data_IF_463638898732
#
_entry.id   IF_463638898732
#
_cell.length_a   1.000
_cell.length_b   1.000
_cell.length_c   1.000
_cell.angle_alpha   90.00
_cell.angle_beta   90.00
_cell.angle_gamma   90.00
#
_symmetry.space_group_name_H-M   'P 1'
#
loop_
_entity.id
_entity.type
_entity.pdbx_description
1 polymer ?
#
# COMPACT_ATOMS: atom_id res chain seq x y z
N UNK A 1 18.55 6.85 -18.54
CA UNK A 1 19.24 6.50 -18.17
C UNK A 1 19.99 5.08 -18.64
N UNK A 2 21.54 5.04 -17.54
CA UNK A 2 22.06 4.06 -18.17
C UNK A 2 22.00 3.17 -17.23
N UNK A 3 22.12 1.50 -17.46
CA UNK A 3 22.18 0.71 -16.10
C UNK A 3 22.77 0.96 -14.64
N UNK A 4 23.73 1.54 -14.56
CA UNK A 4 24.39 2.11 -13.50
C UNK A 4 24.46 2.88 -12.79
N UNK A 5 23.41 4.31 -13.44
CA UNK A 5 22.43 5.10 -12.94
C UNK A 5 21.23 3.90 -11.85
N UNK A 6 20.53 3.46 -12.90
CA UNK A 6 19.22 2.89 -12.46
C UNK A 6 20.01 2.25 -10.96
N UNK A 7 20.96 1.14 -10.77
CA UNK A 7 21.64 0.62 -10.02
C UNK A 7 21.87 1.51 -8.82
N UNK A 8 22.33 2.33 -9.45
CA UNK A 8 22.54 3.55 -7.59
C UNK A 8 21.68 4.06 -7.47
N UNK A 9 20.48 4.43 -8.38
CA UNK A 9 19.25 5.16 -7.80
C UNK A 9 18.92 3.40 -6.46
N UNK A 10 18.74 2.78 -6.95
CA UNK A 10 18.22 1.52 -5.95
C UNK A 10 19.06 1.11 -4.80
N UNK A 11 20.23 1.83 -5.12
CA UNK A 11 21.10 1.65 -3.80
C UNK A 11 20.83 2.60 -2.76
N UNK A 12 20.88 3.81 -3.12
CA UNK A 12 20.90 5.40 -2.73
C UNK A 12 19.39 5.29 -1.74
N UNK A 13 18.46 4.61 -2.56
CA UNK A 13 17.08 3.94 -1.55
C UNK A 13 16.87 3.16 -0.91
N UNK A 14 17.59 2.17 -0.74
CA UNK A 14 17.73 0.80 -0.33
C UNK A 14 17.70 1.17 0.94
N UNK A 15 16.46 1.64 1.75
CA UNK A 15 15.94 1.57 3.00
C UNK A 15 14.48 1.67 3.01
N UNK A 16 13.72 1.56 4.51
CA UNK A 16 12.19 1.33 4.65
C UNK A 16 12.18 2.69 4.92
N UNK A 17 10.58 2.96 4.07
CA UNK A 17 10.51 4.24 3.79
C UNK A 17 8.46 3.75 4.25
N UNK A 18 8.54 4.17 5.36
CA UNK A 18 6.70 4.32 5.77
C UNK A 18 6.01 5.69 5.78
N UNK A 19 5.06 5.54 5.00
CA UNK A 19 4.35 6.78 4.68
C UNK A 19 3.68 7.34 6.18
N UNK A 20 4.85 8.98 5.86
CA UNK A 20 4.62 10.12 6.81
C UNK A 20 6.40 10.07 7.71
N UNK A 21 7.28 8.95 7.69
CA UNK A 21 8.25 9.40 7.75
C UNK A 21 9.12 10.07 7.51
N UNK A 22 10.21 10.68 8.40
CA UNK A 22 11.54 11.53 8.02
C UNK A 22 12.14 10.64 6.59
N UNK A 23 12.37 9.70 6.44
CA UNK A 23 12.69 8.81 5.67
C UNK A 23 12.18 8.97 4.09
N UNK A 24 10.44 8.67 3.83
CA UNK A 24 9.56 9.06 3.08
C UNK A 24 9.83 10.20 2.46
N UNK A 25 9.78 11.17 3.09
CA UNK A 25 10.29 12.82 3.40
C UNK A 25 11.78 12.76 2.22
N UNK A 26 12.76 12.02 2.79
CA UNK A 26 14.10 11.64 2.10
C UNK A 26 14.05 11.08 0.41
N UNK A 27 13.08 10.46 0.54
CA UNK A 27 13.04 10.05 -0.86
C UNK A 27 12.40 10.88 -1.75
N UNK A 28 11.48 11.33 -0.87
CA UNK A 28 10.78 12.54 -1.79
C UNK A 28 11.60 13.76 -2.64
N UNK A 29 12.37 13.88 -1.56
CA UNK A 29 13.44 14.84 -2.11
C UNK A 29 14.32 14.52 -2.80
N UNK A 30 14.96 13.04 -2.75
CA UNK A 30 15.77 12.65 -3.65
C UNK A 30 15.14 12.62 -5.19
N UNK A 31 13.76 12.28 -5.13
CA UNK A 31 12.99 11.93 -6.45
C UNK A 31 12.95 13.62 -7.50
N UNK A 32 12.68 14.22 -6.15
CA UNK A 32 12.73 15.63 -6.63
C UNK A 32 14.09 16.35 -7.15
N UNK A 33 15.04 16.15 -6.56
CA UNK A 33 16.78 16.31 -7.30
C UNK A 33 17.06 15.37 -8.65
N UNK A 34 16.27 14.17 -8.77
CA UNK A 34 16.89 13.65 -9.49
C UNK A 34 15.81 13.96 -10.85
N UNK A 35 14.57 14.94 -10.96
CA UNK A 35 14.15 15.36 -11.95
C UNK A 35 14.54 16.66 -11.80
N UNK A 36 15.39 17.43 -11.08
CA UNK A 36 16.41 18.79 -11.45
C UNK A 36 17.31 17.93 -12.24
N UNK A 37 18.15 17.00 -12.07
CA UNK A 37 19.33 16.45 -12.90
C UNK A 37 19.00 16.66 -14.36
N UNK A 38 17.51 16.68 -14.52
CA UNK A 38 16.88 16.44 -16.15
C UNK A 38 16.60 17.79 -16.45
N UNK A 39 17.02 18.81 -15.80
CA UNK A 39 16.67 20.22 -16.27
C UNK A 39 15.20 20.46 -16.19
N UNK A 40 14.43 19.43 -15.45
CA UNK A 40 12.69 19.92 -14.95
C UNK A 40 12.65 20.31 -13.64
N UNK A 41 11.36 20.44 -13.18
CA UNK A 41 11.33 21.14 -12.11
C UNK A 41 9.83 20.45 -11.32
N UNK A 42 9.74 19.60 -10.53
CA UNK A 42 8.79 18.83 -9.46
C UNK A 42 8.75 19.78 -8.59
N UNK A 43 7.66 19.48 -7.71
CA UNK A 43 7.25 20.10 -6.56
C UNK A 43 6.71 19.05 -5.56
N UNK A 44 6.79 18.93 -4.04
CA UNK A 44 6.55 18.47 -3.52
C UNK A 44 5.40 18.80 -2.91
N UNK A 45 4.42 18.07 -2.56
CA UNK A 45 2.92 18.36 -2.74
C UNK A 45 2.68 17.94 -0.64
N UNK A 46 2.83 18.37 -0.11
CA UNK A 46 2.47 17.69 1.51
C UNK A 46 0.91 17.39 1.23
N UNK A 47 0.65 16.67 2.01
CA UNK A 47 -0.97 15.64 2.96
C UNK A 47 -1.15 15.39 3.63
N UNK A 48 -1.91 16.04 5.21
CA UNK A 48 -2.13 15.42 5.88
C UNK A 48 -2.60 13.49 6.22
N UNK A 49 -1.66 13.05 6.71
CA UNK A 49 -1.98 11.28 7.29
C UNK A 49 -1.93 10.89 9.00
N UNK A 50 -2.90 10.06 9.22
CA UNK A 50 -3.26 10.14 10.40
C UNK A 50 -1.30 9.11 11.01
N UNK A 51 -0.97 9.71 12.10
CA UNK A 51 -0.16 8.92 12.68
C UNK A 51 -0.04 8.60 14.02
N UNK A 52 1.02 7.13 14.32
CA UNK A 52 0.55 6.92 15.70
C UNK A 52 2.20 6.16 16.11
N UNK A 53 2.24 6.89 17.12
CA UNK A 53 3.86 6.44 18.34
C UNK A 53 3.08 5.24 19.42
N UNK A 54 3.95 4.16 19.51
CA UNK A 54 3.07 2.97 20.17
C UNK A 54 4.04 3.32 21.07
N UNK A 55 3.55 3.62 22.55
CA UNK A 55 4.59 3.51 23.83
C UNK A 55 4.24 1.97 24.51
N UNK A 56 2.90 1.60 24.51
CA UNK A 56 3.07 -0.15 25.10
C UNK A 56 2.26 -0.61 24.33
N UNK A 57 2.62 -2.13 23.83
CA UNK A 57 1.81 -2.95 23.15
C UNK A 57 2.17 -4.50 23.94
N UNK A 58 1.37 -5.22 24.63
CA UNK A 58 1.12 -5.97 25.07
C UNK A 58 -0.21 -7.36 24.97
N UNK A 59 0.66 -8.31 24.76
CA UNK A 59 -0.61 -9.48 24.53
C UNK A 59 -0.80 -10.40 25.51
N UNK A 60 -1.56 -10.55 26.25
CA UNK A 60 -1.54 -12.12 27.14
C UNK A 60 -2.57 -13.01 27.02
N UNK A 61 -1.99 -14.11 26.64
CA UNK A 61 -3.04 -15.54 26.58
C UNK A 61 -2.73 -16.37 27.78
N UNK A 62 -4.14 -16.68 28.29
CA UNK A 62 -4.22 -18.04 29.42
C UNK A 62 -2.87 -17.14 30.72
N UNK A 63 -2.56 -16.58 30.71
CA UNK A 63 -1.40 -15.73 31.34
C UNK A 63 -0.43 -15.79 30.93
N UNK A 64 -0.26 -16.28 29.75
CA UNK A 64 1.38 -16.27 29.39
C UNK A 64 1.25 -15.23 28.46
N UNK A 65 2.68 -14.13 28.39
CA UNK A 65 2.96 -12.91 27.35
C UNK A 65 3.14 -13.36 25.97
N UNK A 66 2.63 -13.45 25.02
CA UNK A 66 2.83 -13.60 23.60
C UNK A 66 3.81 -12.21 23.12
N UNK A 67 4.80 -12.43 22.26
CA UNK A 67 5.29 -10.91 21.36
C UNK A 67 4.44 -11.12 19.91
N UNK A 68 4.14 -9.91 20.23
CA UNK A 68 3.43 -9.02 19.70
C UNK A 68 3.79 -7.40 19.42
N UNK A 69 2.79 -6.83 17.81
CA UNK A 69 2.80 -5.67 17.23
C UNK A 69 1.63 -4.82 17.67
N UNK A 70 1.44 -3.67 18.38
CA UNK A 70 0.07 -3.09 18.40
C UNK A 70 -0.53 -2.33 16.83
N UNK A 71 -1.16 -2.78 16.74
CA UNK A 71 -1.85 -1.67 15.56
C UNK A 71 -1.69 -0.04 15.82
N UNK A 72 -1.03 0.61 15.10
CA UNK A 72 -1.23 1.95 15.42
C UNK A 72 -2.86 2.36 14.35
N UNK A 73 -2.76 3.42 15.79
CA UNK A 73 -4.02 4.18 15.07
C UNK A 73 -5.36 3.23 15.78
N UNK A 74 -4.80 2.35 16.53
CA UNK A 74 -5.96 1.66 17.13
C UNK A 74 -7.21 1.90 18.36
N UNK A 75 -6.21 3.53 18.97
CA UNK A 75 -6.62 4.23 19.88
C UNK A 75 -5.76 3.38 21.54
N UNK A 76 -6.26 4.20 22.40
CA UNK A 76 -5.63 3.60 23.84
C UNK A 76 -6.74 2.14 24.54
N UNK A 77 -6.18 1.43 25.21
CA UNK A 77 -6.89 0.36 25.95
C UNK A 77 -6.37 -0.61 26.69
N UNK A 78 -7.17 -1.43 27.42
CA UNK A 78 -6.77 -2.53 27.97
C UNK A 78 -8.09 -3.53 27.96
N UNK A 79 -7.99 -4.08 27.47
CA UNK A 79 -9.17 -5.49 27.66
C UNK A 79 -8.94 -7.16 28.00
N UNK A 80 -9.62 -7.43 28.88
CA UNK A 80 -9.12 -9.23 29.27
C UNK A 80 -10.59 -9.80 28.89
N UNK A 81 -10.82 -10.51 28.22
CA UNK A 81 -12.09 -11.29 27.90
C UNK A 81 -11.18 -12.66 27.60
N UNK A 82 -12.56 -13.80 26.89
CA UNK A 82 -12.25 -15.19 26.29
C UNK A 82 -11.63 -14.89 25.01
N UNK A 83 -11.01 -15.46 24.89
CA UNK A 83 -10.41 -15.57 23.24
C UNK A 83 -11.04 -16.69 22.13
N UNK A 84 -11.30 -16.29 20.96
CA UNK A 84 -11.96 -16.80 20.33
C UNK A 84 -11.06 -16.82 18.90
N UNK A 85 -11.20 -17.90 18.06
CA UNK A 85 -10.53 -18.03 16.84
C UNK A 85 -11.96 -18.01 16.04
N UNK A 86 -11.83 -16.91 15.08
CA UNK A 86 -12.64 -16.95 13.95
C UNK A 86 -12.35 -17.39 12.80
N UNK A 87 -12.84 -18.60 12.49
CA UNK A 87 -12.59 -19.29 11.18
C UNK A 87 -13.16 -19.08 9.77
N UNK A 88 -14.49 -18.41 10.11
CA UNK A 88 -15.12 -17.52 8.89
C UNK A 88 -16.07 -16.76 9.15
N UNK A 89 -16.16 -16.14 8.31
CA UNK A 89 -17.18 -14.95 8.31
C UNK A 89 -18.71 -15.25 8.32
N UNK A 90 -19.13 -16.94 8.34
CA UNK A 90 -20.27 -17.03 8.25
C UNK A 90 -20.96 -16.77 9.90
N UNK A 91 -22.71 -16.26 9.81
CA UNK A 91 -23.62 -15.83 10.91
C UNK A 91 -23.35 -16.34 12.00
N UNK A 92 -22.77 -17.58 11.92
CA UNK A 92 -22.78 -18.83 12.98
C UNK A 92 -21.56 -18.80 13.71
N UNK A 93 -20.27 -18.24 13.08
CA UNK A 93 -19.35 -17.78 13.76
C UNK A 93 -19.03 -16.26 14.27
N UNK A 94 -20.20 -15.53 13.73
CA UNK A 94 -19.69 -14.05 13.61
C UNK A 94 -20.77 -13.75 15.23
N UNK A 95 -21.65 -14.67 15.20
CA UNK A 95 -22.29 -14.62 16.63
C UNK A 95 -22.02 -14.76 18.02
N UNK A 96 -20.45 -15.44 17.88
CA UNK A 96 -19.67 -15.78 18.83
C UNK A 96 -18.69 -14.81 18.88
N UNK A 97 -18.40 -14.04 18.31
CA UNK A 97 -17.82 -12.44 18.76
C UNK A 97 -18.08 -11.70 19.78
N UNK A 98 -19.53 -11.92 20.29
CA UNK A 98 -19.90 -10.80 21.53
C UNK A 98 -19.10 -11.17 22.72
N UNK A 99 -18.40 -9.92 22.92
CA UNK A 99 -17.82 -9.90 24.40
C UNK A 99 -16.17 -10.80 24.47
N UNK A 100 -15.73 -10.61 23.23
CA UNK A 100 -14.58 -11.78 23.16
C UNK A 100 -13.64 -10.86 22.64
N UNK A 101 -12.00 -11.04 22.65
CA UNK A 101 -11.14 -11.14 22.05
C UNK A 101 -11.17 -11.34 20.66
N UNK A 102 -11.32 -11.25 19.64
CA UNK A 102 -11.13 -12.44 18.14
C UNK A 102 -10.17 -12.42 17.60
N UNK A 103 -9.57 -13.87 16.85
CA UNK A 103 -8.28 -13.93 16.79
C UNK A 103 -8.81 -14.10 14.63
N UNK A 104 -8.57 -13.47 13.98
CA UNK A 104 -9.30 -13.46 12.64
C UNK A 104 -7.84 -14.33 11.74
N UNK A 105 -8.56 -15.05 10.55
CA UNK A 105 -7.99 -15.63 9.89
C UNK A 105 -7.37 -14.51 8.56
N UNK A 106 -6.26 -14.34 8.19
CA UNK A 106 -6.75 -13.83 7.10
C UNK A 106 -6.72 -12.12 7.48
N UNK A 107 -6.64 -11.44 6.17
CA UNK A 107 -6.63 -10.00 6.57
C UNK A 107 -7.88 -8.80 6.76
N UNK A 108 -6.97 -7.78 7.65
CA UNK A 108 -8.20 -6.79 8.74
C UNK A 108 -8.50 -6.27 7.57
N UNK A 109 -9.08 -6.50 6.58
CA UNK A 109 -10.17 -5.38 5.60
C UNK A 109 -11.55 -4.82 6.63
N UNK A 110 -11.71 -3.87 5.76
CA UNK A 110 -13.36 -3.01 5.77
C UNK A 110 -14.30 -3.97 6.53
N UNK A 111 -15.08 -5.03 5.49
CA UNK A 111 -16.36 -5.74 5.98
C UNK A 111 -15.81 -6.85 7.11
N UNK A 112 -14.70 -7.36 7.74
CA UNK A 112 -14.20 -8.27 8.40
C UNK A 112 -14.49 -7.12 9.72
N UNK A 113 -13.51 -5.71 9.67
CA UNK A 113 -12.91 -4.55 10.65
C UNK A 113 -15.04 -4.50 11.22
N UNK A 114 -15.90 -4.45 10.27
CA UNK A 114 -17.27 -3.99 10.76
C UNK A 114 -18.49 -5.14 11.36
N UNK A 115 -17.39 -6.20 10.90
CA UNK A 115 -18.69 -7.62 11.32
C UNK A 115 -17.99 -7.97 12.91
N UNK A 116 -16.82 -7.62 13.13
CA UNK A 116 -16.31 -7.74 14.48
C UNK A 116 -16.71 -6.85 15.63
N UNK A 117 -17.12 -5.14 15.32
CA UNK A 117 -17.95 -4.43 15.99
C UNK A 117 -19.38 -4.69 15.75
N UNK A 118 -19.96 -5.05 14.55
CA UNK A 118 -21.58 -5.40 14.81
C UNK A 118 -21.77 -6.40 15.95
N UNK A 119 -21.01 -7.35 15.76
CA UNK A 119 -21.16 -8.75 16.60
C UNK A 119 -20.57 -8.82 18.08
N UNK A 120 -20.16 -7.35 18.03
CA UNK A 120 -19.48 -7.22 19.69
C UNK A 120 -18.35 -7.64 20.21
N UNK A 121 -17.42 -7.91 18.92
CA UNK A 121 -16.11 -8.03 19.48
C UNK A 121 -15.16 -6.83 20.44
N UNK A 122 -14.28 -7.30 21.55
CA UNK A 122 -14.15 -5.93 22.46
C UNK A 122 -12.47 -6.29 21.92
N UNK A 123 -11.72 -6.60 21.38
CA UNK A 123 -10.63 -6.42 20.93
C UNK A 123 -10.21 -7.94 19.27
N UNK A 124 -8.82 -7.46 19.18
CA UNK A 124 -8.96 -8.30 17.66
C UNK A 124 -7.35 -8.63 17.73
N UNK A 125 -7.17 -10.00 16.84
CA UNK A 125 -5.77 -10.43 16.91
C UNK A 125 -5.69 -11.06 15.41
N UNK A 126 -4.51 -10.58 14.98
CA UNK A 126 -4.36 -10.75 13.37
C UNK A 126 -3.25 -11.35 13.35
N UNK A 127 -2.36 -11.98 12.54
CA UNK A 127 -1.19 -12.87 12.20
C UNK A 127 -0.64 -12.45 11.00
N UNK A 128 0.86 -12.39 10.78
CA UNK A 128 1.41 -12.97 9.61
C UNK A 128 2.39 -13.79 9.40
N UNK A 129 3.56 -13.97 8.41
CA UNK A 129 4.72 -15.09 8.38
C UNK A 129 4.34 -16.34 7.91
N UNK A 130 5.07 -17.18 7.93
CA UNK A 130 5.08 -18.84 7.25
C UNK A 130 5.57 -19.73 8.83
N UNK A 131 4.53 -20.26 9.02
CA UNK A 131 4.81 -21.30 9.78
C UNK A 131 6.53 -22.72 9.11
N UNK A 132 6.58 -21.99 7.97
CA UNK A 132 7.64 -23.07 7.66
C UNK A 132 8.79 -22.39 7.39
N UNK A 133 8.74 -20.80 7.69
CA UNK A 133 10.20 -20.53 7.55
C UNK A 133 10.79 -20.20 8.97
N UNK A 134 12.26 -19.49 9.11
CA UNK A 134 12.46 -19.78 10.10
C UNK A 134 12.33 -18.30 10.87
N UNK A 135 12.37 -17.74 9.78
CA UNK A 135 11.69 -15.99 10.66
C UNK A 135 10.73 -15.87 11.88
N UNK A 136 10.76 -14.83 12.23
CA UNK A 136 9.63 -14.61 13.25
C UNK A 136 9.21 -13.17 13.19
N UNK A 137 9.68 -12.44 11.95
CA UNK A 137 8.82 -10.97 11.94
C UNK A 137 7.70 -10.94 12.04
N UNK A 138 7.19 -10.10 12.52
CA UNK A 138 5.82 -9.09 12.54
C UNK A 138 5.80 -8.11 12.20
N UNK A 139 4.75 -8.21 10.69
CA UNK A 139 4.05 -6.63 9.80
C UNK A 139 4.16 -5.62 11.29
N UNK A 140 4.40 -4.73 11.21
CA UNK A 140 3.84 -3.35 11.68
C UNK A 140 2.48 -2.57 11.07
N UNK A 141 1.15 -3.13 11.35
CA UNK A 141 -0.17 -2.87 10.74
C UNK A 141 -0.81 -1.73 11.44
N UNK A 142 -1.38 -0.77 10.85
CA UNK A 142 -2.41 0.12 11.82
C UNK A 142 -3.37 -0.20 10.83
N UNK A 143 -4.74 0.34 11.85
CA UNK A 143 -5.76 0.75 11.67
C UNK A 143 -6.79 1.67 10.97
N UNK A 144 -6.39 1.37 9.65
CA UNK A 144 -6.85 2.46 8.62
C UNK A 144 -7.87 3.35 8.91
N UNK A 145 -7.98 4.62 8.60
CA UNK A 145 -9.25 5.34 9.24
C UNK A 145 -10.25 4.91 8.18
N UNK A 146 -10.24 4.54 6.98
CA UNK A 146 -11.69 4.13 6.52
C UNK A 146 -12.00 2.82 6.68
N UNK A 147 -11.27 2.24 7.31
CA UNK A 147 -11.25 1.23 7.80
C UNK A 147 -12.04 0.96 9.51
N UNK A 148 -11.91 1.72 10.09
CA UNK A 148 -12.60 1.73 11.70
C UNK A 148 -13.58 2.75 11.69
N UNK A 149 -14.05 3.67 10.67
CA UNK A 149 -15.09 5.10 10.31
C UNK A 149 -15.14 5.42 11.76
N UNK A 150 -14.26 6.03 12.75
CA UNK A 150 -14.61 6.53 14.18
C UNK A 150 -14.30 5.43 15.23
N UNK A 151 -14.54 3.94 14.67
CA UNK A 151 -15.02 3.03 15.89
C UNK A 151 -13.47 2.68 16.11
N UNK A 152 -13.00 2.45 17.76
CA UNK A 152 -11.68 1.30 17.32
C UNK A 152 -12.16 0.63 18.43
N UNK A 153 -11.82 -0.43 18.58
CA UNK A 153 -11.27 -1.34 19.86
C UNK A 153 -9.76 -1.55 19.49
N UNK A 154 -8.97 -1.99 20.84
CA UNK A 154 -7.49 -2.58 20.97
C UNK A 154 -7.24 -3.49 19.77
N UNK A 155 -6.16 -3.47 19.07
CA UNK A 155 -5.78 -4.68 18.38
C UNK A 155 -4.01 -4.98 18.47
N UNK A 156 -3.84 -6.57 17.80
CA UNK A 156 -2.19 -6.67 18.21
C UNK A 156 -2.22 -7.55 17.03
N UNK A 157 -0.63 -8.03 16.03
CA UNK A 157 -0.28 -8.56 15.12
C UNK A 157 0.78 -9.41 15.75
N UNK A 158 0.59 -10.70 15.95
CA UNK A 158 1.34 -11.76 16.25
C UNK A 158 1.85 -12.21 14.82
N UNK A 159 3.11 -13.87 14.97
CA UNK A 159 3.76 -14.04 14.08
C UNK A 159 2.65 -15.36 13.96
N UNK A 160 2.99 -16.03 12.53
CA UNK A 160 1.79 -16.93 12.36
C UNK A 160 2.10 -18.34 13.59
N UNK A 161 3.69 -18.91 13.69
CA UNK A 161 3.85 -19.74 14.28
C UNK A 161 3.12 -19.30 16.03
N UNK A 162 3.11 -18.66 16.34
CA UNK A 162 2.58 -18.37 17.81
C UNK A 162 0.70 -18.74 17.97
N UNK A 163 0.20 -18.17 17.04
CA UNK A 163 -1.69 -18.12 16.67
C UNK A 163 -1.53 -19.58 16.01
N UNK A 164 -0.52 -20.44 15.66
CA UNK A 164 -0.82 -22.09 15.51
C UNK A 164 -0.19 -22.64 16.70
N UNK A 165 0.35 -22.25 17.71
CA UNK A 165 0.34 -22.61 18.70
C UNK A 165 -0.53 -22.21 19.96
N UNK A 166 -0.99 -20.67 20.04
CA UNK A 166 -2.66 -20.79 20.74
C UNK A 166 -3.49 -21.72 20.09
N UNK A 167 -3.59 -21.56 19.10
CA UNK A 167 -5.20 -23.07 18.72
C UNK A 167 -4.71 -23.98 19.19
N UNK A 168 -3.12 -24.71 18.80
CA UNK A 168 -2.89 -26.05 19.81
C UNK A 168 -3.00 -26.04 21.04
N UNK A 169 -3.01 -25.65 22.22
CA UNK A 169 -2.89 -25.16 23.23
C UNK A 169 -4.46 -25.06 23.94
N UNK A 170 -5.55 -24.84 22.75
CA UNK A 170 -6.66 -24.55 23.54
C UNK A 170 -7.24 -23.18 23.92
N UNK A 171 -6.82 -22.09 23.54
CA UNK A 171 -5.89 -20.69 24.06
C UNK A 171 -8.09 -20.39 24.47
N UNK A 172 -8.09 -19.89 26.17
CA UNK A 172 -9.20 -19.69 26.50
C UNK A 172 -9.56 -18.07 26.31
N UNK A 173 -8.37 -17.45 27.33
CA UNK A 173 -8.14 -15.49 27.68
C UNK A 173 -7.41 -14.80 26.96
N UNK A 174 -7.73 -13.92 26.70
CA UNK A 174 -6.51 -12.86 26.20
C UNK A 174 -6.76 -11.66 26.82
N UNK A 175 -5.60 -10.93 27.46
CA UNK A 175 -5.49 -9.64 27.46
C UNK A 175 -4.64 -8.56 26.62
N UNK A 176 -5.51 -7.73 26.20
CA UNK A 176 -4.36 -6.91 25.15
C UNK A 176 -4.52 -5.48 26.33
N UNK A 177 -3.23 -4.77 25.98
CA UNK A 177 -2.78 -3.97 26.51
C UNK A 177 -2.38 -2.80 25.68
N UNK A 178 -2.78 -1.64 25.04
CA UNK A 178 -2.51 -0.59 24.16
C UNK A 178 -2.14 0.70 24.60
N UNK A 179 -1.41 1.48 24.30
CA UNK A 179 -0.55 2.79 24.84
C UNK A 179 -0.04 3.15 23.72
N UNK A 180 -0.57 4.42 22.85
CA UNK A 180 0.14 5.06 21.64
C UNK A 180 -0.31 6.92 21.97
N UNK A 181 0.74 7.32 21.08
CA UNK A 181 0.21 8.60 21.20
C UNK A 181 -0.07 9.23 19.44
N UNK A 182 -1.11 9.63 19.08
CA UNK A 182 -1.88 9.22 17.75
C UNK A 182 -1.70 11.14 17.84
N UNK A 183 -1.37 11.63 16.39
CA UNK A 183 -1.30 12.92 15.99
C UNK A 183 -1.42 12.76 14.70
N UNK A 184 -1.75 14.00 13.88
CA UNK A 184 -1.80 14.13 12.72
C UNK A 184 -0.13 14.42 11.74
N UNK A 185 0.43 13.64 11.16
CA UNK A 185 1.78 13.84 10.50
C UNK A 185 1.68 14.44 9.19
N UNK A 186 2.61 14.04 8.46
CA UNK A 186 2.77 14.58 6.35
C UNK A 186 3.15 13.69 6.08
N UNK A 187 2.57 13.51 5.29
CA UNK A 187 2.86 12.31 3.84
C UNK A 187 3.34 13.62 2.34
N UNK A 188 4.06 13.36 1.18
CA UNK A 188 4.30 14.09 0.17
C UNK A 188 3.75 13.21 -1.28
N UNK A 189 3.37 13.99 -1.97
CA UNK A 189 3.42 13.22 -3.58
C UNK A 189 4.50 14.55 -3.90
N UNK A 190 5.28 13.79 -5.28
CA UNK A 190 5.91 14.72 -5.66
C UNK A 190 5.69 15.07 -7.46
N UNK A 191 5.40 16.06 -7.73
CA UNK A 191 4.49 16.37 -8.91
C UNK A 191 5.64 16.62 -10.22
N UNK A 192 5.31 16.27 -10.89
CA UNK A 192 6.21 16.83 -12.28
C UNK A 192 4.95 16.83 -13.42
N UNK A 193 4.54 18.43 -13.99
CA UNK A 193 3.95 18.85 -14.64
C UNK A 193 4.80 18.79 -16.28
N UNK A 194 4.96 18.37 -17.31
CA UNK A 194 5.26 18.84 -18.58
C UNK A 194 4.29 19.01 -19.40
N UNK A 195 4.20 20.73 -19.87
CA UNK A 195 3.08 20.67 -20.95
C UNK A 195 3.34 19.81 -22.29
N UNK A 196 2.53 19.79 -22.71
CA UNK A 196 2.06 19.53 -23.96
C UNK A 196 1.81 20.68 -25.06
N UNK A 197 1.59 19.98 -26.62
CA UNK A 197 1.12 20.69 -27.48
C UNK A 197 -0.70 21.18 -27.63
N UNK A 198 -1.22 20.62 -26.35
CA UNK A 198 -2.59 20.89 -26.15
C UNK A 198 -3.08 20.16 -24.62
N UNK A 199 -3.60 21.33 -24.15
CA UNK A 199 -4.43 21.15 -22.63
C UNK A 199 -4.90 20.24 -21.71
N UNK A 200 -4.37 18.89 -22.40
CA UNK A 200 -4.75 17.62 -22.28
C UNK A 200 -4.08 16.49 -21.46
N UNK A 201 -3.97 16.28 -20.41
CA UNK A 201 -2.43 15.25 -19.93
C UNK A 201 -3.19 13.87 -19.56
N UNK A 202 -1.55 13.31 -19.90
CA UNK A 202 -1.49 12.22 -19.71
C UNK A 202 -1.11 11.51 -18.36
N UNK A 203 -1.31 11.31 -16.92
CA UNK A 203 -0.96 11.45 -15.96
C UNK A 203 0.13 10.03 -15.76
N UNK A 204 1.21 9.64 -15.65
CA UNK A 204 2.03 8.68 -14.71
C UNK A 204 1.92 8.62 -13.71
N UNK A 205 1.78 7.16 -12.47
CA UNK A 205 1.92 7.58 -11.35
C UNK A 205 2.78 6.17 -11.03
N UNK A 206 3.39 6.34 -9.85
CA UNK A 206 4.08 5.35 -8.90
C UNK A 206 4.15 5.57 -7.46
N UNK A 207 3.79 4.75 -6.42
CA UNK A 207 4.27 5.48 -5.25
C UNK A 207 5.72 4.93 -5.08
N UNK A 208 6.05 5.59 -4.05
CA UNK A 208 7.33 6.08 -3.76
C UNK A 208 7.75 4.92 -1.91
N UNK A 209 6.83 5.40 -1.48
CA UNK A 209 6.58 4.91 0.07
C UNK A 209 7.09 3.02 -0.30
N UNK A 210 7.55 2.43 1.48
CA UNK A 210 7.75 1.32 1.58
C UNK A 210 7.00 0.11 2.72
N UNK A 211 6.71 -0.45 2.82
CA UNK A 211 6.31 -1.38 3.94
C UNK A 211 7.42 -1.32 4.88
N UNK A 212 7.01 -1.86 6.49
CA UNK A 212 7.60 -1.77 6.98
C UNK A 212 8.61 -3.03 7.48
N UNK A 213 8.78 -3.80 7.05
CA UNK A 213 9.89 -5.19 6.27
C UNK A 213 10.59 -5.15 4.95
N UNK A 214 9.98 -3.73 3.94
CA UNK A 214 10.95 -3.91 2.88
C UNK A 214 11.58 -2.77 2.66
N UNK A 215 12.70 -3.03 2.08
CA UNK A 215 13.32 -1.61 1.54
C UNK A 215 12.72 -1.17 0.16
N UNK A 216 11.49 -2.05 -0.19
CA UNK A 216 10.94 -1.69 -1.58
C UNK A 216 11.99 -1.30 -2.84
N UNK A 217 12.78 -1.80 -2.84
CA UNK A 217 13.10 -1.72 -4.29
C UNK A 217 12.15 -2.51 -5.63
N UNK A 218 11.90 -3.40 -5.14
CA UNK A 218 10.76 -4.32 -6.43
C UNK A 218 9.37 -3.39 -6.44
N UNK A 219 9.06 -3.20 -4.94
CA UNK A 219 7.75 -2.52 -4.65
C UNK A 219 8.37 -1.41 -3.89
N UNK A 220 8.13 0.11 -3.94
CA UNK A 220 8.09 0.10 -6.19
C UNK A 220 8.77 0.83 -6.26
N UNK A 221 10.13 1.33 -5.64
CA UNK A 221 10.60 2.02 -6.31
C UNK A 221 11.53 1.91 -7.75
N UNK A 222 11.08 0.44 -7.94
CA UNK A 222 11.04 0.08 -9.50
C UNK A 222 10.04 0.61 -10.12
N UNK A 223 9.00 1.18 -10.22
CA UNK A 223 7.38 2.04 -10.65
C UNK A 223 8.32 3.01 -10.56
N UNK A 224 8.86 3.85 -9.26
CA UNK A 224 9.24 4.82 -9.65
C UNK A 224 10.29 5.30 -10.72
N UNK A 225 11.06 4.39 -10.64
CA UNK A 225 12.49 4.56 -11.76
C UNK A 225 11.86 4.29 -12.76
N UNK A 226 10.63 3.97 -12.94
CA UNK A 226 9.71 3.71 -14.69
C UNK A 226 9.49 4.97 -15.07
N UNK A 227 8.68 5.71 -14.36
CA UNK A 227 7.71 6.98 -14.50
C UNK A 227 8.94 7.93 -14.61
N UNK A 228 10.45 7.76 -13.90
CA UNK A 228 11.24 8.63 -13.97
C UNK A 228 12.12 8.28 -14.93
N UNK A 229 12.13 7.40 -15.58
CA UNK A 229 12.65 7.00 -17.07
C UNK A 229 12.07 7.54 -18.26
N UNK A 230 10.55 7.18 -18.15
CA UNK A 230 10.20 7.97 -18.92
C UNK A 230 9.83 9.80 -19.33
N UNK A 231 10.21 10.10 -17.61
CA UNK A 231 10.00 11.85 -17.75
C UNK A 231 10.93 12.10 -18.56
N UNK A 232 12.54 11.70 -18.71
CA UNK A 232 13.52 11.64 -18.92
C UNK A 232 13.50 11.24 -20.25
N UNK A 233 12.93 10.42 -20.77
CA UNK A 233 12.88 10.37 -22.53
C UNK A 233 12.15 11.66 -23.37
N UNK A 234 11.14 11.91 -22.12
CA UNK A 234 9.95 13.25 -22.56
C UNK A 234 10.79 14.44 -22.64
N UNK A 235 11.90 14.80 -21.90
CA UNK A 235 12.71 15.75 -21.55
C UNK A 235 13.33 16.52 -22.95
N UNK A 236 13.97 15.41 -23.91
CA UNK A 236 14.98 15.26 -24.96
C UNK A 236 13.39 15.04 -26.39
N UNK A 237 12.28 15.21 -26.16
CA UNK A 237 11.38 14.34 -27.32
C UNK A 237 9.90 15.18 -26.67
N UNK A 238 9.04 15.44 -28.45
CA UNK A 238 7.88 16.06 -28.47
C UNK A 238 7.28 15.42 -28.10
N UNK A 239 6.08 15.75 -27.29
CA UNK A 239 5.21 14.82 -27.03
C UNK A 239 3.67 15.99 -27.20
N UNK A 240 2.41 15.28 -27.66
CA UNK A 240 1.34 16.01 -28.22
C UNK A 240 0.19 16.33 -26.97
N UNK A 241 0.34 15.25 -25.85
CA UNK A 241 -0.61 15.81 -24.33
C UNK A 241 0.98 15.96 -23.74
N UNK A 242 -0.22 16.91 -23.05
CA UNK A 242 0.82 17.39 -21.41
C UNK A 242 0.85 16.14 -20.67
N UNK A 243 2.09 15.79 -19.75
CA UNK A 243 2.58 14.72 -19.08
C UNK A 243 2.64 14.94 -17.70
N UNK A 244 1.91 14.14 -17.04
CA UNK A 244 2.06 14.73 -15.28
C UNK A 244 2.51 13.30 -14.92
N UNK A 245 3.81 13.66 -14.45
CA UNK A 245 4.27 12.40 -13.28
C UNK A 245 4.22 12.94 -11.86
N UNK A 246 3.77 11.64 -11.10
CA UNK A 246 3.34 11.74 -9.77
C UNK A 246 3.56 10.40 -8.86
N UNK A 247 4.79 10.89 -7.86
CA UNK A 247 5.43 9.83 -7.24
C UNK A 247 4.83 9.92 -5.90
N UNK A 248 3.78 9.19 -5.72
CA UNK A 248 2.37 8.92 -4.71
C UNK A 248 3.30 8.43 -2.99
N UNK A 249 3.11 9.23 -2.35
CA UNK A 249 3.46 8.89 -1.13
C UNK A 249 2.16 8.25 -0.33
N UNK A 250 2.70 7.25 0.80
CA UNK A 250 1.84 6.26 1.67
C UNK A 250 0.66 5.83 0.93
N UNK A 251 1.33 5.26 -0.41
CA UNK A 251 0.13 3.96 -1.07
C UNK A 251 -0.12 2.93 -0.08
N UNK A 252 1.10 2.55 0.67
CA UNK A 252 0.72 1.36 1.48
C UNK A 252 -0.23 1.36 2.75
N UNK A 253 -0.52 2.51 3.00
CA UNK A 253 -1.23 3.15 3.66
C UNK A 253 -3.09 3.26 3.32
N UNK A 254 -3.14 2.95 2.41
CA UNK A 254 -4.47 2.83 1.40
C UNK A 254 -4.80 3.93 0.94
N UNK A 255 -3.78 4.25 -0.37
CA UNK A 255 -3.66 5.16 -1.61
C UNK A 255 -3.88 6.26 -0.77
N UNK A 256 -3.14 6.87 0.27
CA UNK A 256 -3.29 7.94 0.48
C UNK A 256 -2.66 9.34 -0.20
N UNK A 257 -1.38 9.13 -1.14
CA UNK A 257 -1.52 10.03 -1.42
C UNK A 257 -2.08 10.43 -3.02
N UNK A 258 -2.26 9.15 -3.62
CA UNK A 258 -3.21 9.56 -5.49
C UNK A 258 -4.67 9.59 -4.30
N UNK A 259 -4.79 9.11 -3.63
CA UNK A 259 -6.76 10.15 -2.68
C UNK A 259 -6.31 11.10 -2.51
N UNK A 260 -5.41 12.44 -1.84
CA UNK A 260 -5.19 13.52 -1.21
C UNK A 260 -4.62 14.22 -2.61
N UNK A 261 -4.45 13.87 -3.73
CA UNK A 261 -4.11 14.60 -4.95
C UNK A 261 -5.78 14.39 -5.68
N UNK A 262 -5.84 13.03 -5.73
CA UNK A 262 -7.74 13.41 -6.53
C UNK A 262 -8.51 14.15 -6.28
N UNK A 263 -8.73 14.30 -4.57
CA UNK A 263 -9.15 15.38 -3.99
C UNK A 263 -9.88 16.54 -4.45
N UNK A 264 -8.33 16.92 -5.39
CA UNK A 264 -8.34 18.32 -6.28
C UNK A 264 -9.49 18.25 -7.48
N UNK A 265 -10.20 17.89 -7.54
CA UNK A 265 -11.27 17.88 -8.90
C UNK A 265 -10.55 18.44 -9.95
N UNK A 266 -10.09 20.04 -10.01
CA UNK A 266 -9.76 20.68 -10.99
C UNK A 266 -8.21 20.59 -11.65
N UNK A 267 -7.62 19.47 -10.61
CA UNK A 267 -6.28 19.31 -10.81
C UNK A 267 -6.62 17.42 -12.10
N UNK A 268 -7.87 17.21 -12.13
CA UNK A 268 -8.04 15.75 -13.07
C UNK A 268 -9.23 16.51 -14.31
N UNK A 269 -9.75 17.32 -14.36
CA UNK A 269 -10.16 17.86 -15.47
C UNK A 269 -10.38 17.45 -17.03
N UNK A 270 -8.43 17.64 -17.03
CA UNK A 270 -8.17 17.77 -18.30
C UNK A 270 -7.03 16.44 -18.22
N UNK A 271 -7.29 15.51 -17.56
CA UNK A 271 -6.85 14.16 -16.97
C UNK A 271 -7.00 13.19 -18.18
N UNK A 272 -6.71 12.73 -19.14
CA UNK A 272 -7.42 11.63 -19.93
C UNK A 272 -7.01 10.08 -19.53
N UNK A 273 -6.14 10.22 -19.20
CA UNK A 273 -5.78 8.43 -18.32
C UNK A 273 -4.89 8.89 -17.47
N UNK A 274 -4.79 7.90 -16.74
CA UNK A 274 -3.92 7.44 -15.52
C UNK A 274 -3.52 6.23 -16.33
N UNK A 275 -1.50 6.09 -16.22
CA UNK A 275 -1.09 4.52 -16.28
C UNK A 275 -0.18 4.87 -15.09
N UNK A 276 -0.59 3.57 -14.23
CA UNK A 276 0.24 3.51 -13.23
C UNK A 276 1.45 2.86 -13.31
N UNK A 277 2.45 2.73 -12.65
CA UNK A 277 3.47 1.40 -12.90
C UNK A 277 3.74 0.91 -11.25
N UNK A 278 3.63 0.23 -11.27
CA UNK A 278 3.75 -0.79 -9.78
C UNK A 278 4.46 -2.24 -9.91
N UNK A 279 5.35 -2.17 -9.43
CA UNK A 279 6.26 -3.53 -9.21
C UNK A 279 6.61 -4.27 -10.56
N UNK A 280 7.28 -3.38 -11.13
CA UNK A 280 8.05 -3.31 -12.55
C UNK A 280 9.32 -4.63 -12.50
N UNK A 281 9.87 -4.31 -11.52
CA UNK A 281 11.36 -4.80 -11.62
C UNK A 281 11.51 -6.17 -10.92
N UNK A 282 10.79 -7.08 -10.98
CA UNK A 282 11.39 -8.98 -10.72
C UNK A 282 12.04 -9.13 -12.12
N UNK A 283 12.89 -10.16 -11.65
CA UNK A 283 13.23 -10.50 -12.70
C UNK A 283 12.72 -11.85 -13.43
N UNK A 284 11.86 -12.30 -12.80
CA UNK A 284 11.34 -13.62 -12.67
C UNK A 284 9.65 -12.99 -12.72
N UNK A 285 8.73 -13.72 -13.59
CA UNK A 285 6.91 -13.19 -13.31
C UNK A 285 6.93 -12.71 -14.85
N UNK A 286 5.51 -13.09 -15.07
CA UNK A 286 4.43 -12.24 -16.33
C UNK A 286 4.38 -10.71 -16.10
N UNK A 287 3.99 -10.00 -17.48
CA UNK A 287 3.81 -8.94 -17.31
C UNK A 287 1.73 -9.14 -16.96
N UNK A 288 1.52 -7.84 -16.31
CA UNK A 288 0.11 -7.71 -16.52
C UNK A 288 0.10 -6.46 -16.93
N UNK A 289 -1.17 -6.02 -17.07
CA UNK A 289 -1.97 -5.00 -17.34
C UNK A 289 -3.54 -4.90 -16.81
N UNK A 290 -3.96 -4.11 -16.16
CA UNK A 290 -5.35 -4.61 -15.18
C UNK A 290 -5.73 -2.90 -15.62
N UNK A 291 -7.02 -2.90 -16.65
CA UNK A 291 -7.56 -1.64 -16.57
C UNK A 291 -8.89 -1.59 -16.22
N UNK A 292 -8.64 -0.10 -14.66
CA UNK A 292 -10.17 -0.24 -14.69
C UNK A 292 -10.48 1.42 -15.27
N UNK A 293 -11.26 0.57 -16.87
CA UNK A 293 -11.27 1.70 -17.58
C UNK A 293 -12.71 1.00 -19.12
N UNK A 294 -12.29 1.10 -20.30
CA UNK A 294 -13.10 0.83 -21.01
C UNK A 294 -12.30 -0.78 -21.57
N UNK A 295 -13.15 -1.35 -22.13
CA UNK A 295 -12.71 -2.88 -22.61
C UNK A 295 -11.70 -2.42 -23.82
N UNK A 296 -12.54 -1.79 -24.81
CA UNK A 296 -11.37 -1.06 -26.05
C UNK A 296 -9.46 -1.21 -25.58
N UNK A 297 -9.60 -0.18 -24.25
CA UNK A 297 -8.02 -0.26 -23.45
C UNK A 297 -7.30 -1.64 -23.04
N UNK A 298 -7.72 -2.02 -23.33
CA UNK A 298 -7.37 -3.83 -23.05
C UNK A 298 -7.14 -4.25 -24.38
N UNK A 299 -7.41 -4.66 -25.44
CA UNK A 299 -7.36 -4.68 -26.41
C UNK A 299 -6.82 -4.22 -27.16
N UNK A 300 -6.39 -2.71 -27.43
CA UNK A 300 -5.34 -1.85 -27.58
C UNK A 300 -4.34 -2.29 -27.14
N UNK A 301 -3.95 -2.79 -25.82
CA UNK A 301 -2.68 -2.85 -25.09
C UNK A 301 -2.33 -4.62 -25.78
N UNK A 302 -3.11 -5.38 -25.64
CA UNK A 302 -2.72 -6.88 -26.26
C UNK A 302 -2.50 -6.85 -27.63
N UNK A 303 -3.11 -5.96 -28.53
CA UNK A 303 -2.80 -5.84 -29.97
C UNK A 303 -1.38 -4.98 -30.00
N UNK A 304 -1.21 -4.10 -29.33
CA UNK A 304 0.06 -3.12 -29.14
C UNK A 304 1.25 -4.63 -29.02
N UNK A 305 1.29 -5.06 -27.87
CA UNK A 305 1.82 -6.20 -27.70
C UNK A 305 2.27 -7.22 -28.48
N UNK A 306 0.90 -7.89 -28.87
CA UNK A 306 1.61 -8.96 -29.63
C UNK A 306 2.60 -8.61 -31.49
N UNK A 307 2.00 -7.33 -31.56
CA UNK A 307 3.03 -6.36 -32.70
C UNK A 307 4.13 -6.07 -32.15
N UNK A 308 4.31 -5.76 -30.90
CA UNK A 308 5.92 -5.31 -30.11
C UNK A 308 6.68 -7.02 -30.16
N UNK A 309 5.57 -7.91 -30.39
CA UNK A 309 6.34 -9.39 -29.58
C UNK A 309 6.70 -9.35 -28.28
N UNK A 310 5.98 -8.83 -26.87
CA UNK A 310 6.31 -8.19 -25.73
C UNK A 310 4.56 -8.57 -25.28
N UNK A 311 4.66 -10.28 -24.67
CA UNK A 311 3.64 -10.80 -24.08
C UNK A 311 3.39 -9.90 -22.80
N UNK A 312 2.00 -9.56 -22.40
CA UNK A 312 1.37 -8.63 -21.74
C UNK A 312 -0.19 -9.53 -21.75
N UNK A 313 -0.38 -10.00 -20.20
CA UNK A 313 -1.76 -10.44 -20.09
C UNK A 313 -2.51 -9.59 -19.12
N UNK A 314 -3.21 -8.95 -20.03
CA UNK A 314 -3.82 -8.23 -20.04
C UNK A 314 -5.68 -8.44 -19.66
N UNK A 315 -6.11 -7.83 -18.62
CA UNK A 315 -7.53 -7.96 -18.04
C UNK A 315 -8.05 -6.33 -17.58
N UNK A 316 -9.51 -6.21 -17.77
CA UNK A 316 -10.40 -5.51 -17.38
C UNK A 316 -10.47 -6.07 -16.21
N UNK A 317 -9.95 -4.89 -14.81
CA UNK A 317 -10.34 -5.36 -13.03
C UNK A 317 -9.77 -3.78 -12.17
N UNK A 318 -9.85 -4.35 -11.12
CA UNK A 318 -9.44 -3.52 -10.70
C UNK A 318 -8.02 -3.83 -9.76
N UNK A 319 -6.77 -3.17 -9.62
CA UNK A 319 -5.45 -3.33 -9.28
C UNK A 319 -5.70 -1.91 -7.92
N UNK A 320 -5.04 -2.84 -6.87
CA UNK A 320 -5.16 -2.16 -5.66
C UNK A 320 -3.83 -1.06 -5.25
N UNK A 321 -3.81 -0.27 -6.54
CA UNK A 321 -2.68 0.75 -6.61
C UNK A 321 -3.53 1.97 -7.08
N UNK A 322 -2.43 3.29 -7.23
CA UNK A 322 -2.57 4.34 -7.24
C UNK A 322 -3.65 4.86 -8.30
N UNK A 323 -3.84 4.25 -9.25
CA UNK A 323 -4.66 4.28 -10.41
C UNK A 323 -5.91 3.75 -9.96
N UNK A 324 -6.25 3.69 -8.75
CA UNK A 324 -7.65 3.37 -8.19
C UNK A 324 -8.31 4.79 -8.30
N UNK A 325 -7.48 5.80 -7.29
CA UNK A 325 -8.48 6.69 -6.99
C UNK A 325 -8.58 7.69 -8.17
N UNK A 326 -7.90 7.83 -9.45
CA UNK A 326 -7.79 8.63 -10.44
C UNK A 326 -9.45 7.87 -11.39
N UNK A 327 -10.07 6.30 -11.60
CA UNK A 327 -10.55 5.79 -11.41
C UNK A 327 -12.04 5.98 -11.03
N UNK A 328 -11.88 6.33 -9.69
CA UNK A 328 -13.18 6.19 -8.74
C UNK A 328 -13.84 7.91 -9.28
N UNK A 329 -12.64 9.16 -9.69
CA UNK A 329 -13.02 10.32 -9.87
C UNK A 329 -13.41 10.40 -11.56
N UNK A 330 -13.30 9.17 -12.40
CA UNK A 330 -14.36 8.84 -13.58
C UNK A 330 -12.69 8.95 -14.67
N UNK A 331 -11.86 9.66 -13.98
CA UNK A 331 -10.38 9.45 -15.27
C UNK A 331 -9.95 7.69 -15.60
N UNK A 332 -10.36 7.02 -16.66
CA UNK A 332 -9.32 5.91 -17.07
C UNK A 332 -7.96 5.66 -16.89
N UNK A 333 -8.26 4.80 -16.61
CA UNK A 333 -6.66 4.32 -15.76
C UNK A 333 -6.24 2.62 -16.14
N UNK A 334 -5.05 2.52 -15.86
CA UNK A 334 -4.25 1.67 -16.41
C UNK A 334 -3.56 1.12 -15.36
N UNK A 335 -2.88 0.12 -14.71
CA UNK A 335 -1.99 -0.28 -14.36
C UNK A 335 -0.95 -1.55 -14.70
N UNK A 336 0.50 -1.02 -14.80
CA UNK A 336 0.80 -2.74 -15.48
C UNK A 336 1.95 -2.58 -14.03
N UNK A 337 2.41 -4.05 -14.16
CA UNK A 337 2.98 -4.74 -13.16
C UNK A 337 3.81 -6.15 -13.63
N UNK A 338 4.44 -6.25 -12.96
CA UNK A 338 5.27 -7.83 -13.32
C UNK A 338 5.11 -8.43 -12.50
N UNK A 339 4.41 -9.47 -12.51
CA UNK A 339 4.10 -10.48 -11.13
C UNK A 339 4.40 -11.84 -11.23
N UNK A 340 5.72 -12.09 -10.38
CA UNK A 340 6.41 -13.50 -9.68
C UNK A 340 5.73 -14.62 -9.11
N UNK A 341 5.63 -15.55 -9.09
CA UNK A 341 5.15 -16.51 -8.12
C UNK A 341 5.62 -16.05 -6.67
N UNK A 342 5.38 -16.40 -5.45
CA UNK A 342 5.28 -16.24 -4.12
C UNK A 342 6.57 -16.68 -3.53
N UNK A 343 7.33 -17.84 -4.24
CA UNK A 343 8.74 -18.39 -3.81
C UNK A 343 10.06 -17.55 -4.88
N UNK A 344 9.74 -16.23 -5.44
CA UNK A 344 10.26 -15.88 -6.36
C UNK A 344 10.43 -13.80 -6.62
N UNK A 345 8.38 -13.72 -6.16
CA UNK A 345 9.01 -12.21 -5.93
C UNK A 345 9.68 -11.80 -4.64
N UNK A 346 10.97 -11.28 -4.87
CA UNK A 346 11.81 -10.41 -3.80
C UNK A 346 11.48 -9.40 -4.42
#
# INVERSE_FOLDING_TARGET
MNAEQIMKIFADTAYIRTGGSPEELRAAQYLQDKVAELGLKAEIVPFDVPMSQMQEATLRVDGAEVTCKGYLCAGNGEVEAPFYYLRDSGPCALSRCRGKIVMIDGYLGYWMYHDLLENGAVGFITYDGNTNYTDRDIDQRELRAYVHNGNRIPGVNINAKDAVELIRKGASTAKITLKQEEYTGRSHNVVLDMPGQVDEYIAFTAHYDSTSLSQGAYDNMSGSLGILGIAEHFAAHPHRYGLRFLWCGSEERGLLGSKAYCADEEKLKNCMLNINLDMIGCIMGKFISCVTGEERLCHYISYLGDELGFPVDVKQDVYSSDSTPFADKGVPAVSFARVAPSNTAA
#
